data_IF_987192534283
#
_entry.id   IF_987192534283
#
_cell.length_a   1.000
_cell.length_b   1.000
_cell.length_c   1.000
_cell.angle_alpha   90.00
_cell.angle_beta   90.00
_cell.angle_gamma   90.00
#
_symmetry.space_group_name_H-M   'P 1'
#
loop_
_entity.id
_entity.type
_entity.pdbx_description
1 polymer ?
#
# COMPACT_ATOMS: atom_id res chain seq x y z
N UNK A 1 6.87 -16.00 4.93
CA UNK A 1 6.77 -14.99 4.67
C UNK A 1 7.87 -13.87 5.69
N UNK A 2 9.03 -13.38 4.97
CA UNK A 2 9.82 -12.67 5.52
C UNK A 2 10.14 -11.32 4.57
N UNK A 3 9.83 -9.72 5.70
CA UNK A 3 10.25 -9.27 5.28
C UNK A 3 12.25 -8.71 4.10
N UNK A 4 11.77 -7.71 3.73
CA UNK A 4 13.50 -7.54 3.66
C UNK A 4 14.63 -6.92 4.44
N UNK A 5 15.07 -6.40 4.72
CA UNK A 5 16.40 -6.03 5.41
C UNK A 5 16.72 -4.89 5.74
N UNK A 6 15.54 -4.15 6.31
CA UNK A 6 15.72 -2.76 6.88
C UNK A 6 14.15 -2.01 6.20
N UNK A 7 12.89 -3.13 6.18
CA UNK A 7 12.12 -2.58 5.57
C UNK A 7 11.46 -1.59 6.87
N UNK A 8 10.65 -1.29 6.81
CA UNK A 8 8.88 -0.37 7.92
C UNK A 8 8.22 -0.98 7.32
N UNK A 9 7.50 -1.48 8.49
CA UNK A 9 5.80 -2.19 8.15
C UNK A 9 4.86 -1.84 9.14
N UNK A 10 3.71 -1.31 8.51
CA UNK A 10 2.91 -0.56 9.63
C UNK A 10 1.54 -1.25 9.20
N UNK A 11 0.57 -1.46 9.77
CA UNK A 11 -0.66 -1.77 10.12
C UNK A 11 -1.23 -0.98 10.59
N UNK A 12 -2.58 -0.29 9.84
CA UNK A 12 -4.17 0.95 10.38
C UNK A 12 -4.44 0.04 11.52
N UNK A 13 -4.81 -0.26 12.47
CA UNK A 13 -5.43 -1.68 12.97
C UNK A 13 -5.47 -1.18 14.73
N UNK A 14 -6.29 -1.02 15.55
CA UNK A 14 -6.51 -0.99 16.93
C UNK A 14 -5.49 -1.87 17.72
N UNK A 15 -5.35 -1.64 18.89
CA UNK A 15 -4.48 -2.38 19.57
C UNK A 15 -3.00 -2.98 19.23
N UNK A 16 -3.16 -2.54 17.83
CA UNK A 16 -2.12 -3.59 17.23
C UNK A 16 0.06 -3.55 18.31
N UNK A 17 -0.23 -2.78 18.90
CA UNK A 17 0.49 -2.64 20.03
C UNK A 17 0.67 -2.73 20.88
N UNK A 18 -0.61 -3.30 21.88
CA UNK A 18 -1.19 -4.09 22.42
C UNK A 18 -0.67 -5.21 23.48
N UNK A 19 0.18 -6.12 22.86
CA UNK A 19 0.66 -7.12 23.13
C UNK A 19 1.96 -7.51 22.31
N UNK A 20 3.45 -6.93 23.19
CA UNK A 20 4.33 -6.48 22.84
C UNK A 20 5.23 -8.10 23.20
N UNK A 21 4.52 -8.89 23.70
CA UNK A 21 5.59 -10.73 23.97
C UNK A 21 4.76 -11.65 23.37
N UNK A 22 3.68 -11.19 22.45
CA UNK A 22 3.45 -12.53 21.81
C UNK A 22 3.03 -12.29 20.00
N UNK A 23 3.54 -12.28 19.47
CA UNK A 23 3.42 -11.85 17.75
C UNK A 23 2.22 -13.07 16.83
N UNK A 24 2.06 -13.90 17.79
CA UNK A 24 0.60 -14.58 16.91
C UNK A 24 -0.78 -13.35 17.10
N UNK A 25 -0.67 -12.31 18.43
CA UNK A 25 -2.00 -11.75 18.79
C UNK A 25 -2.32 -10.64 18.01
N UNK A 26 -1.51 -10.00 17.81
CA UNK A 26 -1.04 -8.59 17.44
C UNK A 26 -0.28 -8.34 16.00
N UNK A 27 -0.40 -6.85 15.66
CA UNK A 27 -0.13 -6.53 14.19
C UNK A 27 1.73 -6.45 14.75
N UNK A 28 2.25 -5.46 15.46
CA UNK A 28 3.15 -4.81 15.60
C UNK A 28 4.45 -5.36 15.55
N UNK A 29 4.27 -6.67 16.83
CA UNK A 29 5.20 -7.80 17.29
C UNK A 29 5.14 -8.74 16.21
N UNK A 30 3.89 -9.33 15.42
CA UNK A 30 4.14 -10.29 14.32
C UNK A 30 4.77 -9.62 13.03
N UNK A 31 4.89 -8.57 13.00
CA UNK A 31 5.56 -7.57 11.34
C UNK A 31 6.97 -7.87 12.33
N UNK A 32 7.69 -7.62 13.42
CA UNK A 32 9.06 -7.76 13.54
C UNK A 32 9.73 -8.54 13.55
N UNK A 33 8.84 -10.19 14.12
CA UNK A 33 9.02 -11.09 14.17
C UNK A 33 8.98 -11.69 12.44
N UNK A 34 8.57 -11.03 11.73
CA UNK A 34 8.57 -11.63 10.30
C UNK A 34 9.59 -10.50 9.59
N UNK A 35 10.38 -9.63 10.30
CA UNK A 35 11.60 -9.51 10.18
C UNK A 35 11.82 -7.60 9.66
N UNK A 36 10.99 -7.02 9.97
CA UNK A 36 10.54 -5.33 9.91
C UNK A 36 11.74 -4.89 10.89
N UNK A 37 12.52 -4.27 10.25
CA UNK A 37 13.22 -3.32 11.35
C UNK A 37 12.76 -2.20 12.28
N UNK A 38 11.45 -2.21 12.01
CA UNK A 38 10.78 -1.06 12.39
C UNK A 38 9.58 -1.46 12.26
N UNK A 39 8.18 -0.60 13.03
CA UNK A 39 6.75 -0.48 13.10
C UNK A 39 6.43 0.45 13.57
N UNK A 40 5.09 0.87 13.54
CA UNK A 40 4.50 1.96 14.20
C UNK A 40 3.16 1.37 15.08
N UNK A 41 2.35 1.12 15.68
CA UNK A 41 1.58 0.73 16.26
C UNK A 41 0.75 1.95 17.67
N UNK A 42 -0.85 0.93 17.89
CA UNK A 42 -1.24 1.37 19.45
C UNK A 42 -1.54 0.73 20.43
N UNK A 43 -1.33 1.07 21.34
CA UNK A 43 -1.19 0.24 22.38
C UNK A 43 -3.20 -0.19 22.92
N UNK A 44 -3.33 0.79 22.79
CA UNK A 44 -5.12 0.64 22.25
C UNK A 44 -5.94 1.22 21.63
N UNK A 45 -6.96 1.79 21.50
CA UNK A 45 -8.05 2.22 20.75
C UNK A 45 -7.62 4.21 20.23
N UNK A 46 -7.08 4.73 19.52
CA UNK A 46 -6.55 6.10 19.32
C UNK A 46 -7.59 6.87 19.12
N UNK A 47 -8.65 6.01 17.99
CA UNK A 47 -9.17 6.91 17.06
C UNK A 47 -8.78 6.92 15.65
N UNK A 48 -9.27 6.88 14.27
CA UNK A 48 -8.21 7.26 13.16
C UNK A 48 -7.50 8.69 13.38
N UNK A 49 -8.03 9.66 13.72
CA UNK A 49 -7.31 10.92 13.77
C UNK A 49 -6.54 11.02 14.44
N UNK A 50 -6.09 10.50 15.59
CA UNK A 50 -4.59 10.32 16.65
C UNK A 50 -4.12 8.94 16.78
N UNK A 51 -4.29 8.30 14.88
CA UNK A 51 -2.84 7.45 14.94
C UNK A 51 -2.11 8.14 13.89
N UNK A 52 -1.04 7.42 13.72
CA UNK A 52 0.12 7.96 13.28
C UNK A 52 -0.04 8.28 11.29
N UNK A 53 0.09 9.67 10.67
CA UNK A 53 -0.25 10.20 9.88
C UNK A 53 0.64 9.51 9.13
N UNK A 54 0.78 8.42 8.23
CA UNK A 54 1.54 7.67 6.91
C UNK A 54 2.26 8.55 6.06
N UNK A 55 0.91 9.00 5.50
CA UNK A 55 1.62 10.53 4.58
C UNK A 55 2.77 11.46 5.07
N UNK A 56 2.72 11.85 6.50
CA UNK A 56 3.67 12.96 7.05
C UNK A 56 4.87 11.79 7.40
N UNK A 57 5.12 10.59 7.93
CA UNK A 57 5.67 9.28 8.06
C UNK A 57 6.45 8.98 6.92
N UNK A 58 5.96 9.12 6.31
CA UNK A 58 6.91 8.44 4.80
C UNK A 58 7.60 9.62 4.41
N UNK A 59 7.09 11.19 4.18
CA UNK A 59 7.84 12.03 4.21
C UNK A 59 8.86 12.48 4.95
N UNK A 60 8.92 12.30 5.99
CA UNK A 60 9.93 12.59 6.94
C UNK A 60 11.07 11.83 6.80
N UNK A 61 10.54 10.15 6.28
CA UNK A 61 11.63 9.33 6.24
C UNK A 61 12.26 9.62 5.26
N UNK A 62 11.82 10.17 3.94
CA UNK A 62 12.09 10.50 2.89
C UNK A 62 13.22 11.75 2.80
N UNK A 63 12.54 12.53 3.94
CA UNK A 63 13.79 13.76 4.10
C UNK A 63 15.20 13.32 5.05
N UNK A 64 15.11 12.29 5.38
CA UNK A 64 16.42 11.51 5.99
C UNK A 64 16.47 11.88 7.74
N UNK A 65 15.10 12.24 7.79
CA UNK A 65 14.75 12.48 9.62
C UNK A 65 14.60 10.96 9.69
N UNK A 66 15.50 10.43 11.20
CA UNK A 66 15.21 9.52 12.15
C UNK A 66 14.00 8.65 12.38
N UNK A 67 14.00 7.40 12.45
CA UNK A 67 12.68 6.63 12.22
C UNK A 67 11.72 7.54 13.99
N UNK A 68 12.46 7.73 14.44
CA UNK A 68 11.85 8.28 16.03
C UNK A 68 11.33 9.51 15.43
N UNK A 69 12.50 10.77 14.98
CA UNK A 69 12.00 11.58 14.54
C UNK A 69 10.22 11.68 13.71
N UNK A 70 10.80 10.86 12.65
CA UNK A 70 9.88 10.83 11.68
C UNK A 70 8.32 10.37 12.10
N UNK A 71 8.38 9.50 13.48
CA UNK A 71 7.35 9.09 13.84
C UNK A 71 6.32 10.26 14.98
N UNK A 72 7.45 10.65 15.47
CA UNK A 72 6.57 11.64 16.57
C UNK A 72 6.22 13.14 15.76
N UNK A 73 6.83 13.26 14.52
CA UNK A 73 6.19 14.32 13.49
C UNK A 73 5.07 13.55 12.55
N UNK A 74 4.44 12.51 12.64
CA UNK A 74 3.29 12.14 12.31
C UNK A 74 2.13 11.62 13.31
N UNK A 75 2.31 12.22 14.14
CA UNK A 75 1.03 12.05 15.16
C UNK A 75 0.58 13.31 15.89
N UNK A 76 -0.48 13.44 16.05
CA UNK A 76 -1.56 14.69 16.42
C UNK A 76 -1.26 14.57 17.67
N UNK A 77 -0.94 13.86 18.57
CA UNK A 77 -1.15 13.77 19.87
C UNK A 77 0.40 13.09 21.16
N UNK A 78 0.76 13.78 22.01
CA UNK A 78 1.69 13.21 22.50
C UNK A 78 1.33 12.60 24.00
N UNK A 79 1.96 11.94 24.62
CA UNK A 79 1.48 10.58 25.24
C UNK A 79 -0.26 10.24 25.16
N UNK A 80 -0.08 10.18 23.72
CA UNK A 80 -1.88 9.09 23.92
C UNK A 80 -0.74 7.48 23.23
N UNK A 81 -1.53 6.19 22.82
CA UNK A 81 -1.77 5.08 22.79
C UNK A 81 -0.75 5.23 21.99
N UNK A 82 -0.20 5.46 20.85
CA UNK A 82 0.77 5.54 19.97
C UNK A 82 2.23 4.91 20.39
N UNK A 83 2.57 3.85 19.93
CA UNK A 83 4.12 3.31 19.42
C UNK A 83 4.84 3.35 18.64
N UNK A 84 6.56 3.52 18.63
CA UNK A 84 7.16 2.93 17.74
C UNK A 84 8.24 2.02 17.77
N UNK A 85 8.06 0.99 17.05
CA UNK A 85 9.10 -0.06 17.33
C UNK A 85 10.26 -0.52 16.34
N UNK A 86 11.38 -0.12 16.88
CA UNK A 86 13.15 0.17 16.38
C UNK A 86 13.88 0.29 16.34
N UNK A 87 14.68 0.86 16.11
CA UNK A 87 16.38 1.33 16.75
C UNK A 87 15.63 3.30 16.09
N UNK A 88 16.27 3.61 17.26
CA UNK A 88 15.48 4.89 17.14
C UNK A 88 16.02 5.76 16.03
N UNK A 89 17.34 5.53 16.09
CA UNK A 89 18.51 6.76 15.03
C UNK A 89 18.43 6.08 13.88
N UNK A 90 17.18 5.09 13.43
CA UNK A 90 17.17 4.57 11.86
C UNK A 90 16.77 5.02 11.05
N UNK A 91 17.92 5.54 9.87
CA UNK A 91 17.64 6.26 8.97
C UNK A 91 17.44 5.45 7.30
N UNK A 92 16.55 5.05 7.25
CA UNK A 92 16.43 4.44 5.57
C UNK A 92 16.69 4.50 4.06
N UNK A 93 16.97 6.36 4.14
CA UNK A 93 16.80 7.14 2.88
C UNK A 93 18.56 7.87 3.15
N UNK A 94 19.16 7.43 4.48
CA UNK A 94 20.26 8.48 4.12
C UNK A 94 21.37 8.60 2.90
N UNK A 95 21.33 7.48 1.82
CA UNK A 95 21.43 7.38 0.83
C UNK A 95 20.96 7.06 0.27
N UNK A 96 20.72 8.73 -0.57
CA UNK A 96 19.81 8.93 -1.73
C UNK A 96 20.74 8.40 -3.22
N UNK A 97 21.47 8.19 -3.13
CA UNK A 97 22.20 8.07 -4.96
C UNK A 97 21.74 6.48 -5.19
N UNK A 98 21.17 6.73 -6.31
CA UNK A 98 20.81 5.28 -7.13
C UNK A 98 21.59 5.32 -8.20
N UNK A 99 22.95 4.63 -8.19
CA UNK A 99 23.78 4.63 -9.64
C UNK A 99 23.01 3.86 -10.46
N UNK A 100 22.69 3.97 -11.50
CA UNK A 100 22.10 2.72 -13.23
C UNK A 100 22.60 1.84 -12.47
N UNK A 101 24.37 1.51 -12.64
CA UNK A 101 24.79 0.36 -12.75
C UNK A 101 24.66 -0.85 -11.19
N UNK A 102 24.10 0.10 -10.28
CA UNK A 102 23.33 -0.75 -9.36
C UNK A 102 22.23 -1.37 -9.28
N UNK A 103 21.11 -0.90 -10.42
CA UNK A 103 19.85 -1.20 -10.68
C UNK A 103 20.01 -2.38 -11.17
N UNK A 104 20.42 -3.58 -10.52
CA UNK A 104 20.21 -4.95 -11.26
C UNK A 104 18.90 -6.02 -9.84
N UNK A 105 19.14 -5.35 -8.89
CA UNK A 105 18.62 -6.23 -7.40
C UNK A 105 17.53 -5.15 -7.43
N UNK A 106 16.29 -5.31 -7.45
CA UNK A 106 14.73 -4.24 -6.64
C UNK A 106 15.28 -3.22 -7.86
N UNK A 107 15.72 -3.15 -8.83
CA UNK A 107 15.67 -2.49 -10.49
C UNK A 107 14.32 -1.12 -10.15
N UNK A 108 13.47 -2.15 -10.06
CA UNK A 108 12.03 -1.15 -10.26
C UNK A 108 11.85 -0.19 -8.91
N UNK A 109 11.81 -0.45 -7.70
CA UNK A 109 11.65 0.42 -6.72
C UNK A 109 13.09 1.64 -7.07
N UNK A 110 13.81 0.99 -7.39
CA UNK A 110 15.31 2.01 -7.39
C UNK A 110 15.46 2.90 -8.36
N UNK A 111 14.73 2.19 -9.77
CA UNK A 111 14.12 3.46 -10.47
C UNK A 111 13.61 4.42 -10.31
N UNK A 112 12.20 4.45 -9.37
CA UNK A 112 10.94 4.97 -9.22
C UNK A 112 11.65 5.96 -8.25
N UNK A 113 12.82 5.19 -7.15
CA UNK A 113 13.37 6.25 -6.02
C UNK A 113 13.94 7.23 -7.18
N UNK A 114 14.86 6.81 -8.21
CA UNK A 114 15.63 8.19 -8.55
C UNK A 114 15.21 8.96 -8.89
N UNK A 115 13.85 8.35 -10.21
CA UNK A 115 13.05 9.22 -10.45
C UNK A 115 12.48 10.23 -9.56
N UNK A 116 12.25 10.25 -8.31
CA UNK A 116 11.45 11.10 -7.13
C UNK A 116 12.47 11.60 -6.84
N UNK A 117 13.59 11.39 -6.73
CA UNK A 117 14.63 12.52 -5.82
C UNK A 117 15.40 13.06 -7.25
N UNK A 118 15.47 12.70 -8.33
CA UNK A 118 15.98 13.63 -9.36
C UNK A 118 15.15 14.18 -10.25
N UNK A 119 13.74 14.45 -10.40
CA UNK A 119 12.61 15.19 -11.22
C UNK A 119 11.70 15.39 -9.81
N UNK A 120 12.04 16.68 -9.47
CA UNK A 120 11.28 17.16 -8.13
C UNK A 120 9.88 17.53 -8.94
N UNK A 121 9.65 18.11 -10.16
CA UNK A 121 8.68 18.71 -10.67
C UNK A 121 7.80 17.26 -10.47
N UNK A 122 6.60 17.05 -10.47
CA UNK A 122 5.66 16.31 -10.71
C UNK A 122 5.35 15.61 -12.47
N UNK A 123 4.96 16.52 -13.42
CA UNK A 123 4.68 16.20 -14.71
C UNK A 123 6.19 15.70 -15.58
N UNK A 124 7.19 16.57 -15.10
CA UNK A 124 8.80 15.67 -15.83
C UNK A 124 9.01 14.37 -15.16
N UNK A 125 8.61 14.23 -13.62
CA UNK A 125 8.98 13.01 -13.09
C UNK A 125 7.44 11.86 -13.83
N UNK A 126 6.45 11.84 -13.74
CA UNK A 126 5.66 11.54 -14.46
C UNK A 126 5.42 11.04 -16.02
N UNK A 127 6.27 11.47 -16.61
CA UNK A 127 6.88 11.76 -18.22
C UNK A 127 8.19 10.64 -18.23
N UNK A 128 9.11 11.03 -17.21
CA UNK A 128 10.56 10.12 -16.99
C UNK A 128 10.08 8.76 -16.70
N UNK A 129 8.93 8.78 -15.85
CA UNK A 129 8.45 7.40 -15.36
C UNK A 129 8.12 6.52 -16.90
N UNK A 130 7.20 7.40 -17.11
CA UNK A 130 6.45 6.44 -18.18
C UNK A 130 7.50 5.95 -19.34
N UNK A 131 8.28 6.76 -19.59
CA UNK A 131 9.38 6.55 -20.66
C UNK A 131 10.36 5.09 -19.79
N UNK A 132 10.38 5.30 -18.85
CA UNK A 132 11.35 4.21 -17.99
C UNK A 132 10.19 2.63 -17.94
N UNK A 133 8.97 2.82 -17.32
CA UNK A 133 8.31 1.99 -17.87
C UNK A 133 7.88 1.47 -19.17
N UNK A 134 8.02 1.90 -20.26
CA UNK A 134 8.13 1.67 -22.14
C UNK A 134 8.79 0.94 -21.77
N UNK A 135 10.03 1.19 -21.63
CA UNK A 135 11.35 0.78 -21.54
C UNK A 135 11.76 -0.21 -20.78
N UNK A 136 11.54 -0.67 -20.05
CA UNK A 136 12.07 -1.91 -18.44
C UNK A 136 10.60 -2.63 -19.06
N UNK A 137 9.08 -2.36 -19.72
CA UNK A 137 8.11 -3.21 -19.73
C UNK A 137 7.70 -3.56 -18.12
N UNK A 138 8.21 -3.11 -16.95
CA UNK A 138 7.74 -3.14 -15.62
C UNK A 138 5.91 -3.26 -14.79
N UNK A 139 5.48 -3.67 -14.74
CA UNK A 139 4.40 -3.69 -13.69
C UNK A 139 4.31 -2.82 -12.68
N UNK A 140 5.53 -2.84 -12.52
CA UNK A 140 5.82 -2.21 -10.76
C UNK A 140 5.54 -0.62 -11.20
N UNK A 141 6.77 -0.54 -12.20
CA UNK A 141 6.65 0.94 -12.89
C UNK A 141 5.43 1.76 -13.08
N UNK A 142 4.91 0.93 -14.18
CA UNK A 142 3.48 1.37 -14.92
C UNK A 142 2.33 1.37 -13.83
N UNK A 143 2.30 0.68 -12.67
CA UNK A 143 1.50 1.09 -11.73
C UNK A 143 1.85 2.38 -10.61
N UNK A 144 2.88 2.36 -10.48
CA UNK A 144 3.93 3.76 -10.08
C UNK A 144 3.15 4.74 -10.93
N UNK A 145 3.54 4.91 -12.14
CA UNK A 145 2.77 5.98 -13.09
C UNK A 145 1.18 5.96 -13.26
N UNK A 146 0.70 4.78 -12.89
CA UNK A 146 -0.94 5.17 -12.49
C UNK A 146 -1.13 5.59 -11.45
N UNK A 147 -0.76 5.62 -10.42
CA UNK A 147 -0.67 6.33 -9.36
C UNK A 147 -0.88 7.59 -9.36
N UNK A 148 0.33 7.88 -10.09
CA UNK A 148 0.76 9.76 -10.01
C UNK A 148 0.00 10.17 -10.74
N UNK A 149 -0.98 9.48 -12.09
CA UNK A 149 -1.60 9.98 -12.84
C UNK A 149 -3.01 10.18 -12.35
N UNK A 150 -3.50 9.60 -11.39
CA UNK A 150 -4.56 9.65 -10.19
C UNK A 150 -4.24 10.41 -9.46
N UNK A 151 -3.01 11.03 -8.93
CA UNK A 151 -3.29 12.38 -8.18
C UNK A 151 -2.86 13.46 -8.59
N UNK A 152 -2.71 13.34 -9.94
CA UNK A 152 -2.93 14.57 -11.26
C UNK A 152 -4.41 14.64 -11.56
N UNK A 153 -5.36 13.37 -10.93
CA UNK A 153 -6.93 13.32 -11.23
C UNK A 153 -7.16 13.18 -12.18
N UNK A 154 -6.16 12.29 -13.45
CA UNK A 154 -6.36 11.56 -14.41
C UNK A 154 -6.92 10.28 -14.59
N UNK A 155 -8.47 9.67 -14.21
CA UNK A 155 -9.06 8.79 -13.80
C UNK A 155 -8.85 7.33 -15.02
N UNK A 156 -8.93 8.52 -15.70
CA UNK A 156 -8.89 6.83 -17.40
C UNK A 156 -7.57 6.76 -17.61
N UNK A 157 -6.27 7.72 -17.92
CA UNK A 157 -5.06 7.71 -18.33
C UNK A 157 -4.88 6.35 -16.78
N UNK A 158 -4.99 6.78 -15.74
CA UNK A 158 -4.65 5.56 -14.38
C UNK A 158 -5.40 4.48 -14.86
N UNK A 159 -6.70 4.15 -14.75
CA UNK A 159 -7.40 2.76 -15.40
C UNK A 159 -6.35 2.35 -16.48
N UNK A 160 -5.86 3.04 -17.50
CA UNK A 160 -5.01 2.45 -18.53
C UNK A 160 -3.52 1.95 -18.09
N UNK A 161 -3.17 2.44 -17.17
CA UNK A 161 -1.84 2.35 -16.52
C UNK A 161 -2.07 1.27 -15.88
N UNK A 162 -3.17 0.87 -15.00
CA UNK A 162 -3.10 -0.46 -13.86
C UNK A 162 -3.75 -1.51 -14.89
N UNK A 163 -4.24 -1.22 -15.91
CA UNK A 163 -5.12 -2.74 -17.28
C UNK A 163 -3.33 -3.31 -17.57
N UNK A 164 -2.93 -1.78 -18.24
CA UNK A 164 -1.05 -2.22 -18.85
C UNK A 164 -0.09 -3.01 -17.83
N UNK A 165 -0.46 -2.40 -16.21
CA UNK A 165 0.28 -3.14 -15.20
C UNK A 165 0.16 -4.36 -14.80
N UNK A 166 -1.57 -5.23 -15.02
CA UNK A 166 -1.93 -5.88 -14.81
C UNK A 166 -1.20 -6.82 -16.06
N UNK A 167 -1.39 -6.89 -17.34
CA UNK A 167 -0.46 -7.91 -18.43
C UNK A 167 0.67 -7.89 -18.28
N UNK A 168 1.29 -7.35 -17.13
CA UNK A 168 2.94 -6.96 -17.02
C UNK A 168 3.21 -7.71 -16.10
N UNK A 169 2.05 -8.27 -14.92
CA UNK A 169 2.66 -9.06 -14.00
C UNK A 169 2.53 -10.12 -14.21
N UNK A 170 3.23 -11.13 -13.22
CA UNK A 170 3.09 -12.48 -13.85
C UNK A 170 2.69 -12.84 -12.33
N UNK A 171 2.53 -12.64 -11.48
CA UNK A 171 1.74 -13.41 -9.97
C UNK A 171 0.56 -12.83 -9.87
N UNK A 172 -0.11 -13.80 -10.11
CA UNK A 172 -1.73 -14.21 -9.49
C UNK A 172 -2.31 -12.54 -8.36
N UNK A 173 -1.62 -12.65 -7.34
CA UNK A 173 -2.13 -11.61 -6.37
C UNK A 173 -1.69 -9.95 -7.19
N UNK A 174 -0.61 -9.71 -7.48
CA UNK A 174 -0.59 -8.59 -8.72
C UNK A 174 -1.37 -8.07 -9.67
N UNK A 175 -1.77 -9.42 -10.23
CA UNK A 175 -2.89 -8.86 -11.09
C UNK A 175 -4.06 -8.35 -10.39
N UNK A 176 -4.07 -9.31 -9.33
CA UNK A 176 -5.67 -8.79 -8.29
C UNK A 176 -5.72 -8.07 -7.97
N UNK A 177 -4.34 -7.74 -7.09
CA UNK A 177 -4.13 -5.97 -7.01
C UNK A 177 -4.83 -4.89 -7.65
N UNK A 178 -4.28 -5.35 -9.46
CA UNK A 178 -4.55 -4.00 -10.14
C UNK A 178 -6.41 -3.49 -10.89
N UNK A 179 -6.67 -5.31 -10.10
CA UNK A 179 -8.73 -5.10 -10.21
C UNK A 179 -8.92 -4.45 -8.93
N UNK A 180 -8.39 -4.53 -8.14
CA UNK A 180 -8.93 -4.02 -7.04
C UNK A 180 -8.84 -2.15 -7.40
N UNK A 181 -7.41 -1.94 -7.26
CA UNK A 181 -7.43 -0.53 -8.28
C UNK A 181 -8.58 -0.10 -8.88
N UNK A 182 -9.10 -1.05 -9.99
CA UNK A 182 -9.73 -0.23 -11.12
C UNK A 182 -11.19 -0.51 -10.54
N UNK A 183 -11.55 -1.40 -9.50
CA UNK A 183 -12.99 -1.43 -8.75
C UNK A 183 -12.65 -0.09 -7.86
N UNK A 184 -12.13 0.59 -7.41
CA UNK A 184 -11.80 1.52 -6.25
C UNK A 184 -12.24 2.69 -7.54
N UNK A 185 -11.33 2.92 -8.65
CA UNK A 185 -11.94 4.04 -9.56
C UNK A 185 -13.12 4.09 -9.98
N UNK A 186 -13.80 2.82 -10.12
CA UNK A 186 -15.13 3.03 -10.74
C UNK A 186 -16.37 3.57 -9.69
N UNK A 187 -15.78 2.72 -8.06
CA UNK A 187 -16.23 2.96 -6.97
C UNK A 187 -16.34 4.78 -6.49
N UNK A 188 -15.51 5.21 -6.76
CA UNK A 188 -15.05 6.83 -6.77
C UNK A 188 -15.74 7.58 -7.81
N UNK A 189 -15.96 6.84 -9.02
CA UNK A 189 -17.28 7.35 -10.07
C UNK A 189 -18.32 7.08 -10.05
N UNK A 190 -18.97 6.77 -9.06
CA UNK A 190 -20.25 6.02 -8.84
C UNK A 190 -20.63 5.12 -9.16
N UNK A 191 -20.05 4.32 -10.25
CA UNK A 191 -19.98 3.39 -11.00
C UNK A 191 -20.21 1.98 -10.39
N UNK A 192 -21.18 1.67 -9.51
CA UNK A 192 -21.01 0.59 -8.89
C UNK A 192 -21.46 -0.59 -9.64
N UNK A 193 -22.24 -0.43 -10.61
CA UNK A 193 -22.36 -1.61 -11.38
C UNK A 193 -20.78 -2.40 -12.10
N UNK A 194 -20.27 -1.80 -12.50
CA UNK A 194 -18.96 -1.94 -13.27
C UNK A 194 -17.94 -2.12 -11.93
N UNK A 195 -17.98 -1.63 -10.75
CA UNK A 195 -17.31 -2.07 -9.76
C UNK A 195 -17.54 -3.52 -9.23
N UNK A 196 -18.58 -3.79 -9.40
CA UNK A 196 -19.29 -5.69 -9.22
C UNK A 196 -18.68 -6.66 -10.21
N UNK A 197 -19.15 -5.89 -11.31
CA UNK A 197 -18.35 -6.78 -12.71
C UNK A 197 -17.39 -7.30 -12.86
N UNK A 198 -16.20 -5.89 -11.97
CA UNK A 198 -14.81 -6.74 -11.99
C UNK A 198 -14.48 -7.41 -10.59
N UNK A 199 -15.05 -7.20 -9.83
CA UNK A 199 -15.06 -8.26 -8.61
C UNK A 199 -15.90 -9.62 -9.10
N UNK A 200 -16.81 -9.46 -9.44
CA UNK A 200 -17.48 -11.29 -9.76
C UNK A 200 -16.74 -11.79 -11.18
N UNK A 201 -15.69 -11.18 -12.03
CA UNK A 201 -14.49 -11.79 -12.57
C UNK A 201 -13.25 -12.08 -12.18
N UNK A 202 -12.63 -10.80 -11.11
CA UNK A 202 -11.42 -11.11 -10.58
C UNK A 202 -11.63 -12.83 -9.52
N UNK A 203 -12.89 -12.52 -9.04
CA UNK A 203 -13.31 -13.71 -7.88
C UNK A 203 -13.36 -15.12 -8.52
N UNK A 204 -13.35 -15.47 -9.91
CA UNK A 204 -13.34 -16.37 -10.49
C UNK A 204 -12.07 -16.52 -11.21
N UNK A 205 -11.36 -15.46 -11.67
CA UNK A 205 -9.98 -15.67 -12.17
C UNK A 205 -8.83 -16.56 -11.07
N UNK A 206 -8.98 -15.54 -9.83
CA UNK A 206 -8.50 -15.80 -8.72
C UNK A 206 -8.64 -16.40 -7.44
N UNK A 207 -9.70 -17.27 -8.26
CA UNK A 207 -9.94 -18.32 -6.49
C UNK A 207 -9.13 -19.08 -6.11
N UNK A 208 -8.22 -19.62 -6.39
CA UNK A 208 -6.92 -20.43 -5.83
C UNK A 208 -5.95 -19.48 -5.20
N UNK A 209 -6.33 -18.33 -4.40
CA UNK A 209 -5.06 -17.63 -4.10
C UNK A 209 -5.88 -16.60 -2.33
N UNK A 210 -5.24 -16.90 -1.77
CA UNK A 210 -6.02 -16.15 -0.32
C UNK A 210 -6.15 -15.05 -0.39
N UNK A 211 -6.13 -14.48 -1.05
CA UNK A 211 -6.35 -12.35 -1.32
C UNK A 211 -7.35 -12.49 -1.58
N UNK A 212 -8.27 -13.49 -2.35
CA UNK A 212 -9.54 -13.55 -3.28
C UNK A 212 -10.85 -13.05 -2.04
N UNK A 213 -10.42 -13.57 -0.49
CA UNK A 213 -10.99 -13.16 0.31
C UNK A 213 -11.36 -11.41 0.27
N UNK A 214 -10.46 -11.15 -0.14
CA UNK A 214 -10.85 -9.31 -0.54
C UNK A 214 -11.54 -8.78 -1.09
N UNK A 215 -11.83 -9.88 -2.17
CA UNK A 215 -12.64 -9.81 -3.16
C UNK A 215 -14.27 -9.99 -2.58
N UNK A 216 -14.32 -11.04 -2.19
CA UNK A 216 -15.56 -12.06 -1.51
C UNK A 216 -15.87 -10.40 -0.32
N UNK A 217 -15.59 -9.87 0.51
CA UNK A 217 -15.52 -9.26 1.59
C UNK A 217 -15.87 -7.39 0.98
N UNK A 218 -15.68 -7.27 -0.40
CA UNK A 218 -15.77 -6.31 -1.05
C UNK A 218 -16.98 -6.34 -1.69
N UNK A 219 -17.10 -7.57 -2.24
CA UNK A 219 -18.62 -8.14 -2.93
C UNK A 219 -19.82 -8.15 -2.45
N UNK A 220 -19.61 -8.39 -0.74
CA UNK A 220 -20.84 -8.68 -0.06
C UNK A 220 -20.89 -6.97 0.80
N UNK A 221 -19.97 -5.94 0.44
CA UNK A 221 -20.18 -5.03 0.82
C UNK A 221 -21.14 -4.13 -0.43
N UNK A 222 -21.21 -4.51 -1.52
CA UNK A 222 -21.48 -3.61 -2.64
C UNK A 222 -22.35 -4.53 -3.28
N UNK A 223 -22.64 -5.96 -3.50
CA UNK A 223 -23.61 -6.61 -3.75
C UNK A 223 -24.20 -7.35 -2.38
N UNK A 224 -24.72 -7.14 -1.35
CA UNK A 224 -24.89 -7.82 0.20
C UNK A 224 -26.01 -8.96 -0.50
N UNK A 225 -25.87 -10.28 0.27
CA UNK A 225 -27.13 -10.90 -0.02
C UNK A 225 -28.33 -10.70 0.56
N UNK A 226 -29.35 -11.37 0.05
CA UNK A 226 -30.51 -11.31 0.04
C UNK A 226 -30.67 -11.43 1.96
N UNK A 227 -31.30 -11.01 2.62
CA UNK A 227 -31.50 -11.34 3.95
C UNK A 227 -32.23 -12.62 4.65
N UNK A 228 -31.64 -13.23 5.37
CA UNK A 228 -32.56 -14.53 5.47
C UNK A 228 -33.66 -14.64 5.45
N UNK A 229 -34.78 -15.56 5.19
CA UNK A 229 -36.46 -16.00 5.51
C UNK A 229 -36.40 -15.44 6.80
N UNK A 230 -37.42 -14.16 7.17
CA UNK A 230 -37.93 -14.41 8.01
C UNK A 230 -38.79 -15.69 8.89
N UNK A 231 -38.19 -16.32 9.88
CA UNK A 231 -39.50 -17.29 10.28
C UNK A 231 -40.92 -16.89 10.57
N UNK A 232 -41.42 -17.68 10.36
CA UNK A 232 -42.93 -17.03 10.96
C UNK A 232 -43.21 -16.89 12.46
N UNK A 233 -44.01 -15.57 12.15
CA UNK A 233 -44.45 -15.77 13.62
C UNK A 233 -45.16 -17.12 13.74
N UNK A 234 -44.57 -17.82 15.12
CA UNK A 234 -46.13 -19.15 15.78
C UNK A 234 -46.68 -17.89 16.46
#
# INVERSE_FOLDING_TARGET
MQFKKGAIAAHLHSFSGAQLLNPAKNWSVGLIDRGAAATLGNVWEPYLGFTHRFDIFYDRLLKNYSLVEAAYMSINVLSWQNIVIGDPLYRPFKTTAVRTNAMVKDRDYKLIRYAQSRFPDPEIRLAELLKAAERTKSGTVYEMVAFHTLEGGNNEQAAKGFRRAKELFTDSADKLRQDLHLVELERRRDKIPDAIKILKQAKKAYKDIPEVKAVEGLLTILDPPSPPLTKPKN
#
